data_IF_385402998128
#
_entry.id   IF_385402998128
#
_cell.length_a   1.000
_cell.length_b   1.000
_cell.length_c   1.000
_cell.angle_alpha   90.00
_cell.angle_beta   90.00
_cell.angle_gamma   90.00
#
_symmetry.space_group_name_H-M   'P 1'
#
loop_
_entity.id
_entity.type
_entity.pdbx_description
1 polymer ?
#
# COMPACT_ATOMS: atom_id res chain seq x y z
N UNK A 1 -17.93 11.31 -5.55
CA UNK A 1 -19.21 10.60 -5.43
C UNK A 1 -19.77 12.08 -7.05
N UNK A 2 -20.73 12.02 -7.67
CA UNK A 2 -21.12 12.77 -8.87
C UNK A 2 -23.27 12.77 -8.21
N UNK A 3 -23.96 12.24 -9.39
CA UNK A 3 -25.20 12.29 -9.16
C UNK A 3 -26.01 12.15 -7.33
N UNK A 4 -25.06 11.39 -6.71
CA UNK A 4 -25.58 11.04 -5.52
C UNK A 4 -25.54 11.67 -4.63
N UNK A 5 -24.10 12.96 -4.59
CA UNK A 5 -23.99 13.54 -3.58
C UNK A 5 -22.46 13.14 -3.16
N UNK A 6 -21.55 13.95 -2.44
CA UNK A 6 -20.44 13.28 -1.50
C UNK A 6 -20.73 13.04 -0.40
N UNK A 7 -20.79 11.58 0.11
CA UNK A 7 -20.55 11.06 1.61
C UNK A 7 -19.86 11.81 2.51
N UNK A 8 -20.01 12.47 3.80
CA UNK A 8 -19.06 13.13 4.72
C UNK A 8 -19.38 12.22 5.93
N UNK A 9 -18.32 11.63 6.38
CA UNK A 9 -18.31 11.12 7.91
C UNK A 9 -17.26 12.20 8.33
N UNK A 10 -17.56 12.31 9.95
CA UNK A 10 -17.11 12.96 10.78
C UNK A 10 -16.22 12.13 11.54
N UNK A 11 -15.17 11.99 11.65
CA UNK A 11 -14.44 10.86 12.99
C UNK A 11 -13.47 11.37 13.88
N UNK A 12 -13.75 11.08 15.04
CA UNK A 12 -12.92 11.78 16.38
C UNK A 12 -11.27 11.14 16.43
N UNK A 13 -10.66 11.31 17.10
CA UNK A 13 -9.07 11.05 17.31
C UNK A 13 -8.81 9.00 17.29
N UNK A 14 -10.36 9.03 18.24
CA UNK A 14 -10.01 7.38 18.29
C UNK A 14 -10.84 6.42 17.40
N UNK A 15 -11.16 7.23 16.30
CA UNK A 15 -11.79 6.68 15.26
C UNK A 15 -13.64 6.69 15.22
N UNK A 16 -13.98 6.83 16.37
CA UNK A 16 -15.69 7.03 16.64
C UNK A 16 -16.02 7.67 15.69
N UNK A 17 -17.20 7.43 14.96
CA UNK A 17 -17.86 8.53 14.13
C UNK A 17 -18.67 9.57 15.33
N UNK A 18 -18.69 10.52 14.68
CA UNK A 18 -19.11 12.10 15.50
C UNK A 18 -20.86 12.64 14.66
N UNK A 19 -20.27 12.52 13.44
CA UNK A 19 -21.08 13.38 12.55
C UNK A 19 -21.43 12.56 10.85
N UNK A 20 -22.36 12.26 10.46
CA UNK A 20 -22.59 12.43 9.08
C UNK A 20 -23.15 13.15 8.20
N UNK A 21 -22.98 13.72 6.90
CA UNK A 21 -23.28 14.50 5.84
C UNK A 21 -23.20 13.69 4.46
N UNK A 22 -24.45 14.35 3.65
CA UNK A 22 -24.49 14.31 2.37
C UNK A 22 -24.75 15.66 1.70
N UNK A 23 -23.27 15.88 0.98
CA UNK A 23 -23.77 17.58 0.15
C UNK A 23 -23.66 17.06 -1.34
N UNK A 24 -23.85 18.18 -2.02
CA UNK A 24 -24.10 17.86 -3.33
C UNK A 24 -23.36 19.16 -4.13
N UNK A 25 -21.72 19.38 -4.00
CA UNK A 25 -21.30 20.30 -4.54
C UNK A 25 -21.13 20.13 -5.81
N UNK A 26 -21.38 19.24 -6.88
CA UNK A 26 -21.08 18.51 -7.90
C UNK A 26 -22.44 18.64 -9.04
N UNK A 27 -22.19 18.30 -10.55
CA UNK A 27 -23.13 17.95 -11.01
C UNK A 27 -24.25 17.04 -10.65
N UNK A 28 -25.22 16.81 -10.47
CA UNK A 28 -25.71 18.13 -11.26
C UNK A 28 -26.79 18.59 -10.65
N UNK A 29 -26.24 18.90 -8.66
CA UNK A 29 -27.14 19.97 -8.21
C UNK A 29 -25.79 21.36 -8.34
N UNK A 30 -24.82 20.82 -8.14
CA UNK A 30 -23.87 22.15 -8.89
C UNK A 30 -23.99 23.56 -7.45
N UNK A 31 -24.35 22.58 -6.18
CA UNK A 31 -24.39 23.30 -4.41
C UNK A 31 -22.97 23.63 -4.37
N UNK A 32 -22.04 24.18 -4.73
CA UNK A 32 -20.56 24.16 -4.66
C UNK A 32 -20.31 24.69 -2.77
N UNK A 33 -21.11 26.19 -2.99
CA UNK A 33 -20.94 27.34 -1.76
C UNK A 33 -21.84 26.66 -0.10
N UNK A 34 -22.84 26.21 -0.48
CA UNK A 34 -23.45 25.49 0.32
C UNK A 34 -22.60 23.97 1.25
N UNK A 35 -22.46 23.42 -0.27
CA UNK A 35 -21.32 22.21 0.32
C UNK A 35 -20.16 22.77 1.37
N UNK A 36 -19.39 23.32 0.59
CA UNK A 36 -18.49 24.85 1.52
C UNK A 36 -18.80 25.15 3.27
N UNK A 37 -20.10 25.52 2.99
CA UNK A 37 -20.76 26.25 4.50
C UNK A 37 -20.77 24.88 5.28
N UNK A 38 -21.62 23.83 4.58
CA UNK A 38 -21.92 22.84 5.77
C UNK A 38 -20.42 21.78 6.26
N UNK A 39 -19.64 21.99 5.34
CA UNK A 39 -18.13 21.28 5.49
C UNK A 39 -17.13 22.17 6.73
N UNK A 40 -17.34 23.51 6.54
CA UNK A 40 -16.64 24.67 7.66
C UNK A 40 -17.53 24.39 8.71
N UNK A 41 -18.84 24.33 9.14
CA UNK A 41 -19.42 24.09 10.12
C UNK A 41 -19.07 22.83 11.20
N UNK A 42 -19.16 21.39 10.25
CA UNK A 42 -18.60 20.58 10.86
C UNK A 42 -17.38 20.27 11.08
N UNK A 43 -16.35 20.78 10.32
CA UNK A 43 -14.76 21.23 10.57
C UNK A 43 -14.88 22.12 12.35
N UNK A 44 -15.51 22.94 12.27
CA UNK A 44 -15.28 23.87 13.48
C UNK A 44 -16.37 23.26 14.53
N UNK A 45 -17.10 22.56 14.53
CA UNK A 45 -17.89 21.85 15.47
C UNK A 45 -17.09 20.92 15.95
N UNK A 46 -16.16 20.09 15.34
CA UNK A 46 -15.71 18.93 15.62
C UNK A 46 -14.10 19.15 15.74
N UNK A 47 -13.56 20.43 15.69
CA UNK A 47 -12.74 20.85 15.47
C UNK A 47 -11.52 19.97 14.65
N UNK A 48 -11.87 19.84 13.33
CA UNK A 48 -11.10 18.85 12.31
C UNK A 48 -10.02 19.45 12.23
N UNK A 49 -8.90 18.57 11.85
CA UNK A 49 -7.14 19.26 11.57
C UNK A 49 -6.87 18.18 10.07
N UNK A 50 -7.68 17.15 9.90
CA UNK A 50 -7.37 16.36 8.22
C UNK A 50 -8.77 16.29 7.41
N UNK A 51 -8.75 16.64 6.29
CA UNK A 51 -9.72 16.14 5.04
C UNK A 51 -9.08 14.36 5.20
N UNK A 52 -9.93 13.61 5.21
CA UNK A 52 -9.52 12.29 3.93
C UNK A 52 -10.48 12.06 2.74
N UNK A 53 -9.97 11.95 1.32
CA UNK A 53 -10.98 11.83 0.56
C UNK A 53 -10.19 10.86 -0.51
N UNK A 54 -11.59 10.17 -0.39
CA UNK A 54 -11.31 9.33 -1.39
C UNK A 54 -10.93 9.36 -3.07
N UNK A 55 -9.98 8.81 -3.31
CA UNK A 55 -9.88 8.52 -4.73
C UNK A 55 -10.31 7.95 -5.81
N UNK A 56 -11.42 7.31 -5.65
CA UNK A 56 -12.72 7.61 -6.65
C UNK A 56 -13.18 8.01 -7.62
N UNK A 57 -14.54 7.98 -8.39
CA UNK A 57 -15.19 8.90 -8.99
C UNK A 57 -15.18 10.46 -8.66
N UNK A 58 -15.02 11.32 -8.95
CA UNK A 58 -14.75 12.84 -8.77
C UNK A 58 -14.30 13.08 -7.61
N UNK A 59 -13.13 12.76 -6.94
CA UNK A 59 -11.53 12.69 -6.25
C UNK A 59 -11.24 14.36 -6.12
N UNK A 60 -10.97 14.12 -7.67
CA UNK A 60 -10.17 15.77 -8.39
C UNK A 60 -11.65 16.79 -8.08
N UNK A 61 -12.10 17.24 -8.27
CA UNK A 61 -14.12 17.87 -8.31
C UNK A 61 -13.75 18.16 -6.21
N UNK A 62 -13.94 16.75 -6.14
CA UNK A 62 -13.84 16.92 -4.33
C UNK A 62 -12.60 17.09 -3.58
N UNK A 63 -10.95 17.35 -4.16
CA UNK A 63 -10.13 17.72 -3.69
C UNK A 63 -10.06 19.43 -3.83
N UNK A 64 -10.43 19.87 -4.96
CA UNK A 64 -10.63 20.78 -5.28
C UNK A 64 -11.33 21.83 -4.14
N UNK A 65 -12.77 21.32 -3.99
CA UNK A 65 -13.63 21.76 -3.06
C UNK A 65 -13.16 21.96 -1.52
N UNK A 66 -12.46 20.76 -1.29
CA UNK A 66 -11.28 20.54 0.22
C UNK A 66 -10.53 21.77 -0.04
N UNK A 67 -9.72 22.16 -0.89
CA UNK A 67 -8.31 23.09 -1.68
C UNK A 67 -9.15 24.33 -0.97
N UNK A 68 -10.60 25.41 -1.71
CA UNK A 68 -11.34 25.99 -1.44
C UNK A 68 -11.80 26.21 -0.23
N UNK A 69 -11.91 25.07 0.60
CA UNK A 69 -12.49 25.15 1.82
C UNK A 69 -11.53 25.56 2.76
N UNK A 70 -10.25 25.33 2.69
CA UNK A 70 -8.74 25.50 3.21
C UNK A 70 -8.29 26.78 2.96
N UNK A 71 -8.53 27.39 1.74
CA UNK A 71 -8.24 29.02 1.49
C UNK A 71 -9.75 30.18 2.02
N UNK A 72 -10.80 29.57 2.07
CA UNK A 72 -12.13 30.31 2.22
C UNK A 72 -11.90 30.26 3.83
N UNK A 73 -11.03 29.47 4.56
CA UNK A 73 -11.33 29.09 6.29
C UNK A 73 -10.04 28.98 6.56
N UNK A 74 -8.40 29.88 6.61
CA UNK A 74 -7.63 29.41 7.04
C UNK A 74 -7.44 29.50 8.36
N UNK A 75 -8.15 30.02 9.37
CA UNK A 75 -8.32 29.69 10.24
C UNK A 75 -8.32 28.04 11.09
N UNK A 76 -8.88 27.35 10.22
CA UNK A 76 -9.28 25.77 10.68
C UNK A 76 -8.09 25.05 10.82
N UNK A 77 -7.07 25.27 9.79
CA UNK A 77 -5.56 25.21 9.94
C UNK A 77 -5.63 23.29 9.08
N UNK A 78 -6.82 23.55 8.71
CA UNK A 78 -7.57 22.13 7.38
C UNK A 78 -5.75 21.64 7.11
N UNK A 79 -5.70 20.29 6.76
CA UNK A 79 -4.52 19.45 5.85
C UNK A 79 -5.28 18.26 5.18
N UNK A 80 -5.38 18.75 3.94
CA UNK A 80 -6.54 17.15 2.74
C UNK A 80 -5.43 16.26 2.24
N UNK A 81 -5.88 14.77 2.08
CA UNK A 81 -5.25 14.23 2.25
C UNK A 81 -6.29 13.15 1.05
N UNK A 82 -5.79 12.70 0.10
CA UNK A 82 -6.12 11.33 -0.82
C UNK A 82 -6.02 10.08 -0.46
N UNK A 83 -7.01 9.33 -0.17
CA UNK A 83 -6.68 8.18 0.52
C UNK A 83 -7.08 6.92 -0.60
N UNK A 84 -6.68 5.97 -0.96
CA UNK A 84 -7.54 4.61 -1.60
C UNK A 84 -8.74 4.19 -1.13
N UNK A 85 -9.85 4.65 -1.73
CA UNK A 85 -10.95 3.92 -1.82
C UNK A 85 -11.03 2.47 -1.91
N UNK A 86 -10.30 1.61 -2.22
CA UNK A 86 -10.18 0.40 -2.92
C UNK A 86 -11.22 -0.58 -1.49
N UNK A 87 -11.65 -1.31 -1.92
CA UNK A 87 -12.59 -2.14 -0.81
C UNK A 87 -13.83 -1.61 0.11
N UNK A 88 -13.86 -0.30 0.11
CA UNK A 88 -14.63 0.44 0.95
C UNK A 88 -15.94 0.36 0.62
N UNK A 89 -16.52 0.29 -0.68
CA UNK A 89 -17.38 -0.12 -0.84
C UNK A 89 -18.36 -2.09 -0.33
N UNK A 90 -16.96 -2.51 -0.38
CA UNK A 90 -17.28 -4.20 0.20
C UNK A 90 -17.69 -4.29 1.45
N UNK A 91 -16.56 -3.28 2.56
CA UNK A 91 -17.26 -3.05 3.48
C UNK A 91 -18.19 -2.43 3.98
N UNK A 92 -18.46 -1.48 3.12
CA UNK A 92 -19.78 -0.41 3.69
C UNK A 92 -20.91 -1.77 3.39
N UNK A 93 -21.07 -2.79 2.62
CA UNK A 93 -21.99 -3.93 2.53
C UNK A 93 -22.17 -4.78 3.33
N UNK A 94 -20.55 -5.06 3.97
CA UNK A 94 -20.14 -6.08 5.10
C UNK A 94 -21.50 -6.32 6.47
N UNK A 95 -21.69 -7.16 6.64
CA UNK A 95 -22.59 -7.90 8.35
C UNK A 95 -21.56 -7.20 8.88
N UNK A 96 -20.54 -6.63 8.65
CA UNK A 96 -19.29 -6.28 10.11
C UNK A 96 -19.93 -5.07 10.21
N UNK A 97 -19.83 -3.91 9.13
CA UNK A 97 -20.48 -2.80 9.04
C UNK A 97 -21.46 -2.49 9.31
N UNK A 98 -22.63 -3.68 8.97
CA UNK A 98 -23.74 -3.26 9.64
C UNK A 98 -23.88 -3.28 11.09
N UNK A 99 -23.17 -4.57 11.50
CA UNK A 99 -22.99 -4.28 13.17
C UNK A 99 -22.39 -2.65 14.14
N UNK A 100 -21.31 -2.74 12.75
CA UNK A 100 -20.88 -1.41 13.95
C UNK A 100 -21.63 -0.31 13.63
N UNK A 101 -22.52 0.08 12.49
CA UNK A 101 -23.51 1.17 12.32
C UNK A 101 -24.58 0.75 11.83
N UNK A 102 -25.31 0.02 12.76
CA UNK A 102 -27.17 -0.37 12.54
C UNK A 102 -27.58 0.47 11.46
N UNK A 103 -27.61 1.50 12.18
CA UNK A 103 -28.52 2.88 11.93
C UNK A 103 -27.74 4.16 10.42
N UNK A 104 -26.93 3.49 10.17
CA UNK A 104 -26.54 4.16 9.14
C UNK A 104 -26.32 3.49 7.57
N UNK A 105 -26.85 4.49 6.96
CA UNK A 105 -26.91 3.82 5.10
C UNK A 105 -25.81 3.54 4.54
N UNK A 106 -25.64 2.30 3.83
CA UNK A 106 -24.54 1.63 3.27
C UNK A 106 -23.78 2.97 2.77
N UNK A 107 -24.47 4.16 1.97
CA UNK A 107 -23.41 4.94 1.70
C UNK A 107 -22.36 5.96 2.25
N UNK A 108 -22.85 5.74 3.52
CA UNK A 108 -22.26 6.64 4.71
C UNK A 108 -21.08 5.74 5.50
N UNK A 109 -21.23 4.62 5.05
CA UNK A 109 -20.56 3.84 5.91
C UNK A 109 -19.08 3.69 5.05
N UNK A 110 -18.97 3.76 3.71
CA UNK A 110 -17.74 3.68 2.95
C UNK A 110 -16.81 5.34 3.53
N UNK A 111 -18.01 6.44 3.45
CA UNK A 111 -16.76 7.43 4.00
C UNK A 111 -16.52 7.23 5.31
N UNK A 112 -16.91 6.80 6.36
CA UNK A 112 -16.33 6.26 7.97
C UNK A 112 -15.10 5.77 7.56
N UNK A 113 -14.93 4.88 6.31
CA UNK A 113 -14.04 4.12 6.22
C UNK A 113 -12.66 4.15 6.10
N UNK A 114 -13.59 5.37 4.60
CA UNK A 114 -12.28 6.61 4.38
C UNK A 114 -11.54 7.38 5.21
N UNK A 115 -12.03 7.59 5.82
CA UNK A 115 -11.65 8.65 7.25
C UNK A 115 -10.80 7.77 7.99
N UNK A 116 -11.26 6.80 8.77
CA UNK A 116 -10.31 5.58 9.69
C UNK A 116 -9.07 5.23 9.01
N UNK A 117 -9.35 4.98 7.26
CA UNK A 117 -7.97 4.49 6.91
C UNK A 117 -6.97 5.36 6.92
N UNK A 118 -7.45 6.88 6.70
CA UNK A 118 -6.03 8.15 6.74
C UNK A 118 -5.30 7.77 8.34
N UNK A 119 -6.67 7.88 9.79
CA UNK A 119 -5.82 7.35 10.99
C UNK A 119 -4.78 6.51 10.91
N UNK A 120 -5.35 4.92 10.74
CA UNK A 120 -4.60 3.71 10.32
C UNK A 120 -4.61 2.99 9.32
N UNK A 121 -4.38 2.60 7.88
CA UNK A 121 -4.37 2.20 6.91
C UNK A 121 -4.61 0.52 7.39
N UNK A 122 -3.98 0.27 8.34
CA UNK A 122 -3.77 -1.20 8.77
C UNK A 122 -4.88 -1.87 9.74
N UNK A 123 -5.32 -0.70 10.76
CA UNK A 123 -6.28 -1.63 11.48
C UNK A 123 -7.93 -1.05 10.53
N UNK A 124 -7.90 -0.25 9.75
CA UNK A 124 -9.38 -0.42 8.80
C UNK A 124 -8.96 -1.23 7.77
N UNK A 125 -8.25 -1.43 6.87
CA UNK A 125 -8.00 -2.21 6.12
C UNK A 125 -8.25 -4.17 5.90
N UNK A 126 -8.30 -4.62 7.43
CA UNK A 126 -8.21 -5.66 7.71
C UNK A 126 -9.44 -6.16 8.15
N UNK A 127 -10.51 -5.10 8.13
CA UNK A 127 -11.66 -5.35 8.34
C UNK A 127 -12.27 -5.90 7.48
N UNK A 128 -12.06 -5.47 5.38
CA UNK A 128 -12.57 -6.15 4.69
C UNK A 128 -11.70 -7.64 4.05
N UNK A 129 -12.66 -8.46 3.18
CA UNK A 129 -11.84 -9.31 2.83
C UNK A 129 -10.62 -9.30 2.05
N UNK A 130 -9.51 -9.76 1.70
CA UNK A 130 -7.78 -9.37 1.71
C UNK A 130 -8.39 -9.34 -0.11
N UNK A 131 -9.05 -10.31 -0.68
CA UNK A 131 -9.23 -10.33 -2.03
C UNK A 131 -10.29 -9.16 -2.39
N UNK A 132 -10.95 -8.92 -1.71
CA UNK A 132 -11.70 -7.82 -2.15
C UNK A 132 -11.16 -6.30 -2.22
N UNK A 133 -9.94 -6.47 -1.48
CA UNK A 133 -9.48 -4.58 -1.27
C UNK A 133 -9.07 -3.93 -2.86
N UNK A 134 -8.76 -5.36 -4.24
CA UNK A 134 -9.14 -4.81 -5.31
C UNK A 134 -7.28 -4.62 -5.50
N UNK A 135 -6.24 -5.88 -5.56
CA UNK A 135 -4.81 -5.41 -5.70
C UNK A 135 -4.37 -5.62 -7.41
N UNK A 136 -4.87 -5.82 -7.93
CA UNK A 136 -4.92 -5.70 -9.36
C UNK A 136 -5.95 -6.36 -10.67
N UNK A 137 -5.73 -5.84 -11.43
CA UNK A 137 -6.67 -5.37 -12.68
C UNK A 137 -7.65 -6.61 -12.90
N UNK A 138 -6.88 -7.80 -13.19
CA UNK A 138 -7.34 -9.01 -13.19
C UNK A 138 -7.30 -10.06 -12.27
N UNK A 139 -7.94 -9.57 -11.20
CA UNK A 139 -7.57 -10.37 -9.73
C UNK A 139 -8.99 -11.31 -9.86
N UNK A 140 -9.57 -11.12 -10.70
CA UNK A 140 -10.89 -12.23 -10.71
C UNK A 140 -10.64 -13.45 -11.73
N UNK A 141 -9.83 -13.47 -12.47
CA UNK A 141 -8.95 -14.16 -13.72
C UNK A 141 -8.07 -15.04 -13.31
N UNK A 142 -7.74 -15.04 -11.88
CA UNK A 142 -7.12 -16.04 -11.52
C UNK A 142 -7.50 -17.20 -10.33
N UNK A 143 -6.76 -17.43 -9.86
CA UNK A 143 -7.60 -19.05 -8.58
C UNK A 143 -7.95 -18.36 -7.47
N UNK A 144 -8.70 -18.18 -7.78
CA UNK A 144 -9.55 -17.44 -5.94
C UNK A 144 -9.11 -18.15 -4.98
N UNK A 145 -9.12 -19.18 -4.73
CA UNK A 145 -8.51 -20.30 -3.29
C UNK A 145 -7.06 -19.94 -3.50
N UNK A 146 -6.24 -19.70 -3.89
CA UNK A 146 -4.84 -19.81 -4.36
C UNK A 146 -4.26 -17.89 -3.92
N UNK A 147 -5.56 -17.17 -4.42
CA UNK A 147 -5.51 -15.54 -4.72
C UNK A 147 -5.18 -15.45 -2.73
N UNK A 148 -6.80 -15.69 -2.68
CA UNK A 148 -7.05 -15.32 -0.93
C UNK A 148 -6.33 -16.22 0.13
N UNK A 149 -5.53 -17.45 0.07
CA UNK A 149 -4.36 -17.48 1.28
C UNK A 149 -3.16 -16.97 0.74
N UNK A 150 -2.71 -16.60 -0.36
CA UNK A 150 -1.73 -15.50 -0.12
C UNK A 150 -2.10 -14.50 0.34
N UNK A 151 -3.11 -13.81 0.03
CA UNK A 151 -3.40 -12.18 0.62
C UNK A 151 -3.27 -12.44 2.32
N UNK A 152 -4.29 -13.54 2.46
CA UNK A 152 -4.27 -13.79 4.16
C UNK A 152 -3.03 -14.02 4.56
N UNK A 153 -2.25 -14.51 4.07
CA UNK A 153 -0.56 -14.68 4.77
C UNK A 153 0.03 -13.14 4.66
N UNK A 154 -0.39 -12.79 3.43
CA UNK A 154 0.20 -11.18 3.75
C UNK A 154 -0.48 -10.17 4.55
N UNK A 155 -1.45 -10.92 5.07
CA UNK A 155 -2.12 -9.80 5.80
C UNK A 155 -1.59 -10.23 7.33
N UNK A 156 -1.43 -11.40 7.73
CA UNK A 156 -0.63 -12.03 8.61
C UNK A 156 0.53 -11.17 8.92
N UNK A 157 1.50 -11.53 8.12
CA UNK A 157 3.02 -10.70 8.07
C UNK A 157 2.84 -9.20 8.23
N UNK A 158 2.10 -8.43 7.49
CA UNK A 158 2.38 -6.73 7.79
C UNK A 158 1.52 -6.71 9.29
N UNK A 159 0.48 -7.43 9.57
CA UNK A 159 -0.10 -6.99 11.33
C UNK A 159 0.46 -8.01 12.55
N UNK A 160 1.81 -8.99 12.23
CA UNK A 160 2.46 -9.17 12.94
C UNK A 160 3.76 -8.47 12.97
N UNK A 161 4.08 -7.91 11.44
CA UNK A 161 5.51 -7.35 11.91
C UNK A 161 4.87 -5.83 12.30
N UNK A 162 3.94 -5.45 12.53
CA UNK A 162 3.39 -4.09 13.10
C UNK A 162 3.20 -4.33 14.21
N UNK A 163 2.91 -5.05 14.56
CA UNK A 163 1.94 -5.04 15.84
C UNK A 163 1.37 -4.58 16.92
N UNK A 164 0.44 -5.36 17.42
CA UNK A 164 -0.94 -4.75 17.83
C UNK A 164 -0.85 -4.28 19.34
N UNK A 165 -1.62 -3.06 20.08
CA UNK A 165 -1.52 -2.91 21.32
C UNK A 165 -3.22 -3.64 21.31
N UNK A 166 -2.75 -4.66 22.56
CA UNK A 166 -3.75 -5.73 23.10
C UNK A 166 -5.47 -4.82 23.29
N UNK A 167 -4.58 -3.27 23.78
CA UNK A 167 -6.08 -2.74 24.53
C UNK A 167 -6.75 -1.88 23.63
N UNK A 168 -6.43 -1.56 22.39
CA UNK A 168 -6.65 -0.93 21.36
C UNK A 168 -7.39 -1.51 20.20
N UNK A 169 -6.85 -2.21 20.38
CA UNK A 169 -7.11 -3.11 18.75
C UNK A 169 -8.70 -3.81 18.63
N UNK A 170 -9.15 -3.70 17.44
CA UNK A 170 -10.35 -4.14 16.95
C UNK A 170 -10.19 -5.62 16.74
N UNK A 171 -11.17 -6.57 17.14
CA UNK A 171 -11.66 -7.95 16.87
C UNK A 171 -11.10 -8.41 15.70
N UNK A 172 -11.51 -7.87 14.78
CA UNK A 172 -10.72 -8.43 12.98
C UNK A 172 -9.49 -8.08 13.23
N UNK A 173 -8.74 -6.93 13.75
CA UNK A 173 -7.20 -6.88 13.69
C UNK A 173 -6.58 -7.65 14.45
N UNK A 174 -6.59 -8.14 15.94
CA UNK A 174 -6.59 -9.50 16.64
C UNK A 174 -6.55 -10.45 15.91
N UNK A 175 -7.82 -11.05 15.35
CA UNK A 175 -7.76 -11.97 14.40
C UNK A 175 -7.05 -12.51 13.42
N UNK A 176 -6.18 -11.49 13.13
CA UNK A 176 -5.04 -11.54 12.33
C UNK A 176 -3.26 -11.36 13.01
N UNK A 177 -3.53 -11.25 13.82
CA UNK A 177 -2.30 -12.12 15.43
C UNK A 177 -1.88 -13.46 14.95
N UNK A 178 -0.64 -13.47 15.05
CA UNK A 178 -0.10 -14.71 15.00
C UNK A 178 -0.75 -15.98 16.29
N UNK A 179 -1.13 -17.24 15.86
CA UNK A 179 -1.92 -18.12 17.10
C UNK A 179 -3.65 -17.46 17.50
N UNK A 180 -3.83 -16.32 16.48
CA UNK A 180 -5.27 -15.87 17.24
C UNK A 180 -6.32 -16.32 16.21
N UNK A 181 -7.48 -16.58 16.38
CA UNK A 181 -8.29 -16.47 15.59
C UNK A 181 -9.90 -15.80 15.96
N UNK A 182 -10.65 -16.10 15.44
CA UNK A 182 -12.29 -15.42 15.40
C UNK A 182 -12.64 -14.75 16.74
N UNK A 183 -12.54 -16.45 17.23
CA UNK A 183 -13.11 -16.80 18.66
C UNK A 183 -12.15 -16.16 19.71
N UNK A 184 -10.78 -16.19 20.09
CA UNK A 184 -10.41 -15.50 20.76
C UNK A 184 -9.93 -13.92 20.41
N UNK A 185 -9.89 -13.80 19.54
CA UNK A 185 -10.06 -11.95 19.29
C UNK A 185 -11.36 -11.23 19.77
N UNK A 186 -12.47 -12.14 19.79
CA UNK A 186 -13.62 -12.00 20.81
C UNK A 186 -13.33 -11.91 22.35
N UNK A 187 -13.04 -12.88 22.25
CA UNK A 187 -12.70 -13.20 24.08
C UNK A 187 -11.88 -12.54 24.78
N UNK A 188 -10.66 -11.72 23.84
CA UNK A 188 -10.05 -10.96 24.72
C UNK A 188 -10.66 -9.44 24.64
N UNK A 189 -11.69 -8.81 23.34
CA UNK A 189 -12.09 -7.83 23.71
C UNK A 189 -13.20 -7.90 25.07
N UNK A 190 -13.78 -8.58 25.10
CA UNK A 190 -15.06 -9.01 25.76
C UNK A 190 -14.06 -9.02 27.18
N UNK A 191 -13.18 -9.97 27.41
CA UNK A 191 -11.84 -9.79 28.64
C UNK A 191 -11.88 -8.36 29.22
N UNK A 192 -11.30 -7.51 27.90
CA UNK A 192 -10.83 -6.05 28.37
C UNK A 192 -12.24 -5.10 28.87
N UNK A 193 -13.13 -5.06 27.85
CA UNK A 193 -14.69 -4.82 28.32
C UNK A 193 -15.20 -5.18 29.88
N UNK A 194 -15.12 -6.02 30.11
CA UNK A 194 -15.39 -7.01 31.53
C UNK A 194 -14.63 -6.38 32.80
N UNK A 195 -13.09 -6.46 32.61
CA UNK A 195 -11.78 -6.34 33.67
C UNK A 195 -11.02 -5.04 33.50
N UNK A 196 -11.72 -4.40 32.14
CA UNK A 196 -10.26 -3.24 32.04
C UNK A 196 -9.15 -3.56 31.30
N UNK A 197 -8.48 -2.43 31.13
CA UNK A 197 -7.38 -2.59 29.88
C UNK A 197 -6.50 -3.59 30.59
N UNK A 198 -5.50 -4.82 30.01
CA UNK A 198 -4.56 -5.02 30.64
C UNK A 198 -3.44 -4.58 31.01
N UNK A 199 -2.45 -4.55 31.98
CA UNK A 199 -1.59 -4.22 32.60
C UNK A 199 -0.14 -4.81 32.60
N UNK A 200 -0.47 -6.42 32.10
CA UNK A 200 1.02 -7.18 31.95
C UNK A 200 0.38 -8.37 30.91
N UNK A 201 1.11 -8.72 29.87
CA UNK A 201 0.80 -9.75 28.87
C UNK A 201 0.23 -11.19 29.94
N UNK A 202 1.09 -11.45 31.20
CA UNK A 202 0.84 -12.52 31.89
C UNK A 202 -0.92 -12.77 31.78
N UNK A 203 -1.55 -12.05 32.07
CA UNK A 203 -2.63 -11.80 31.74
C UNK A 203 -3.71 -11.85 31.03
N UNK A 204 -3.50 -12.63 29.48
CA UNK A 204 -3.92 -13.22 28.42
C UNK A 204 -3.98 -14.30 28.76
N UNK A 205 -3.15 -14.77 29.69
CA UNK A 205 -3.66 -16.00 30.47
C UNK A 205 -4.70 -16.38 31.20
N UNK A 206 -5.00 -15.76 31.50
CA UNK A 206 -6.40 -15.34 32.06
C UNK A 206 -7.88 -15.31 31.12
N UNK A 207 -7.71 -15.38 29.82
CA UNK A 207 -8.65 -15.86 28.83
C UNK A 207 -9.16 -16.73 28.53
N UNK A 208 -10.18 -17.07 28.66
CA UNK A 208 -10.86 -18.32 28.32
C UNK A 208 -10.75 -18.76 26.59
N UNK A 209 -10.09 -20.26 26.48
CA UNK A 209 -9.61 -20.88 25.77
C UNK A 209 -8.42 -20.46 25.23
N UNK A 210 -7.54 -19.11 25.54
CA UNK A 210 -6.43 -18.82 25.69
C UNK A 210 -5.30 -19.83 26.14
N UNK A 211 -4.51 -20.59 26.23
CA UNK A 211 -3.59 -21.26 26.95
C UNK A 211 -2.03 -21.54 26.08
N UNK A 212 -1.15 -22.02 26.95
CA UNK A 212 0.53 -21.68 27.19
C UNK A 212 1.20 -21.59 25.21
N UNK A 213 0.62 -22.50 24.74
CA UNK A 213 0.73 -22.75 23.45
C UNK A 213 0.03 -21.23 22.66
N UNK A 214 -1.20 -21.14 22.87
CA UNK A 214 -1.90 -19.96 22.10
C UNK A 214 -0.98 -18.34 22.67
N UNK A 215 -0.62 -18.10 23.87
CA UNK A 215 -0.03 -17.34 24.42
C UNK A 215 1.61 -17.08 24.11
N UNK A 216 1.97 -18.41 23.62
CA UNK A 216 3.17 -18.86 23.07
C UNK A 216 3.86 -17.78 21.30
N UNK A 217 2.90 -18.11 20.78
CA UNK A 217 2.53 -17.83 19.55
C UNK A 217 1.97 -16.25 19.23
N UNK A 218 1.35 -16.05 20.29
CA UNK A 218 0.70 -14.76 20.29
C UNK A 218 1.62 -13.14 20.96
N UNK A 219 2.25 -13.57 22.24
CA UNK A 219 2.31 -12.59 22.97
C UNK A 219 3.41 -11.54 22.69
N UNK A 220 4.49 -11.76 21.97
CA UNK A 220 5.41 -10.91 21.34
C UNK A 220 4.99 -9.84 20.09
N UNK A 221 3.93 -10.43 19.77
CA UNK A 221 3.00 -9.38 18.70
C UNK A 221 1.67 -8.51 19.23
N UNK A 222 1.49 -8.85 20.14
CA UNK A 222 0.30 -8.40 21.17
C UNK A 222 1.20 -7.47 22.08
N UNK A 223 1.10 -6.24 22.41
CA UNK A 223 1.32 -4.77 22.88
C UNK A 223 0.70 -4.50 23.83
N UNK A 224 1.86 -3.69 24.98
CA UNK A 224 0.55 -3.08 25.69
C UNK A 224 1.78 -1.75 26.46
N UNK A 225 0.74 -0.45 25.84
CA UNK A 225 1.90 0.81 25.56
C UNK A 225 1.96 1.17 27.01
N UNK A 226 0.32 0.90 28.25
CA UNK A 226 1.11 1.56 29.03
C UNK A 226 0.66 0.99 30.46
N UNK A 227 1.11 -0.57 30.14
CA UNK A 227 1.36 -1.52 31.17
C UNK A 227 2.33 -1.19 32.21
N UNK A 228 2.46 -2.45 33.09
CA UNK A 228 3.58 -2.24 34.57
C UNK A 228 4.89 -2.86 34.06
N UNK A 229 5.18 -3.51 33.06
CA UNK A 229 6.15 -3.80 32.50
C UNK A 229 6.51 -3.14 31.62
N UNK A 230 7.18 -2.36 31.23
CA UNK A 230 8.19 -1.55 30.29
C UNK A 230 8.74 -2.50 29.11
N UNK A 231 8.81 -3.37 28.85
CA UNK A 231 9.17 -4.55 27.97
C UNK A 231 7.44 -5.04 27.29
N UNK A 232 6.39 -4.86 27.76
CA UNK A 232 5.37 -5.36 27.26
C UNK A 232 4.56 -4.27 26.21
N UNK A 233 5.56 -3.14 25.80
CA UNK A 233 5.00 -2.31 24.85
C UNK A 233 6.27 -2.84 23.42
N UNK A 234 7.41 -3.35 23.99
CA UNK A 234 8.10 -4.18 22.76
C UNK A 234 7.95 -5.24 21.98
N UNK A 235 8.90 -5.80 20.90
CA UNK A 235 8.25 -6.96 20.49
C UNK A 235 9.37 -8.14 21.07
N UNK A 236 9.88 -7.51 22.07
CA UNK A 236 11.00 -8.95 22.71
C UNK A 236 9.61 -10.00 23.77
N UNK A 237 9.97 -10.64 23.24
CA UNK A 237 9.09 -12.05 23.80
C UNK A 237 9.11 -12.15 25.06
N UNK A 238 8.14 -12.36 25.92
CA UNK A 238 7.89 -13.03 27.45
C UNK A 238 8.74 -14.01 27.46
N UNK A 239 9.01 -15.31 26.68
CA UNK A 239 10.22 -16.45 26.96
C UNK A 239 11.59 -15.14 27.28
N UNK A 240 11.77 -14.30 26.61
CA UNK A 240 12.94 -13.62 26.90
C UNK A 240 13.52 -12.51 28.10
N UNK A 241 12.02 -12.76 28.56
CA UNK A 241 12.60 -11.78 29.91
C UNK A 241 13.71 -11.82 30.84
N UNK A 242 13.75 -13.72 31.11
CA UNK A 242 15.02 -13.90 31.97
C UNK A 242 16.44 -13.25 31.36
N UNK A 243 16.41 -13.46 30.03
CA UNK A 243 17.28 -12.70 29.21
C UNK A 243 17.74 -11.21 29.35
N UNK A 244 16.37 -10.52 29.20
CA UNK A 244 16.90 -9.22 29.67
C UNK A 244 17.36 -8.78 31.02
N UNK A 245 16.83 -9.71 32.05
CA UNK A 245 17.22 -9.31 33.16
C UNK A 245 18.35 -10.07 33.67
N UNK A 246 19.35 -10.79 32.68
CA UNK A 246 21.00 -11.23 33.10
C UNK A 246 21.63 -10.05 32.19
N UNK A 247 21.25 -9.09 31.15
CA UNK A 247 21.61 -8.18 30.18
C UNK A 247 21.65 -6.95 31.33
N UNK A 248 20.47 -6.37 32.18
CA UNK A 248 20.53 -5.31 33.37
C UNK A 248 21.26 -5.81 34.44
N UNK A 249 21.55 -7.56 35.21
CA UNK A 249 22.41 -7.52 35.99
C UNK A 249 23.69 -7.50 36.25
N UNK A 250 23.81 -8.05 34.63
CA UNK A 250 25.89 -7.91 34.13
C UNK A 250 25.68 -6.50 33.84
N UNK A 251 25.06 -5.65 33.53
CA UNK A 251 25.33 -4.18 33.38
C UNK A 251 25.72 -3.76 34.41
N UNK A 252 24.85 -3.86 35.32
CA UNK A 252 24.78 -3.25 36.97
C UNK A 252 23.73 -2.14 36.63
N UNK A 253 22.80 -2.04 35.93
CA UNK A 253 21.63 -1.13 34.92
C UNK A 253 20.24 -1.00 35.52
N UNK A 254 19.50 -0.28 36.04
CA UNK A 254 17.59 -0.86 36.07
C UNK A 254 17.07 -0.56 35.06
N UNK A 255 16.00 -1.10 34.03
CA UNK A 255 15.27 -1.19 32.94
C UNK A 255 15.61 0.19 32.07
N UNK A 256 14.93 0.69 33.64
CA UNK A 256 14.75 2.31 32.79
C UNK A 256 15.80 2.86 31.80
N UNK A 257 16.87 2.93 32.60
CA UNK A 257 18.42 3.64 32.11
C UNK A 257 18.67 2.48 31.16
N UNK A 258 18.45 1.22 30.69
CA UNK A 258 18.92 0.91 29.06
C UNK A 258 18.07 0.78 28.10
N UNK A 259 16.59 1.05 28.21
CA UNK A 259 15.29 1.15 27.58
C UNK A 259 15.88 2.81 26.56
N UNK A 260 15.93 2.74 25.46
CA UNK A 260 16.48 4.18 24.56
C UNK A 260 17.87 4.44 24.78
N UNK A 261 18.65 3.66 25.37
CA UNK A 261 20.03 4.03 25.17
C UNK A 261 21.13 3.41 24.55
N UNK A 262 21.04 4.37 23.39
CA UNK A 262 21.72 3.65 22.02
C UNK A 262 23.12 3.35 22.04
N UNK A 263 23.71 4.29 22.75
CA UNK A 263 25.18 4.53 23.42
C UNK A 263 25.52 3.10 24.14
N UNK A 264 24.92 3.21 24.84
CA UNK A 264 24.99 2.13 25.92
C UNK A 264 24.70 0.55 25.24
N UNK A 265 23.91 0.64 24.68
CA UNK A 265 23.49 -1.18 24.04
C UNK A 265 24.14 -1.44 22.78
N UNK A 266 24.75 -0.08 22.38
CA UNK A 266 25.99 -0.38 20.84
C UNK A 266 27.37 -1.16 21.90
N UNK A 267 27.57 -1.06 23.36
CA UNK A 267 28.71 -1.56 23.50
C UNK A 267 28.68 -2.47 23.87
N UNK A 268 27.46 -3.25 24.37
CA UNK A 268 27.07 -4.32 24.45
C UNK A 268 27.38 -5.65 23.37
N UNK A 269 28.10 -6.69 23.82
CA UNK A 269 28.71 -7.68 23.25
C UNK A 269 27.65 -8.78 22.67
N UNK A 270 26.83 -8.92 21.52
CA UNK A 270 25.73 -10.28 21.68
C UNK A 270 26.42 -10.84 22.10
N UNK A 271 27.40 -11.65 21.45
CA UNK A 271 27.57 -12.87 21.78
C UNK A 271 27.90 -13.49 23.96
N UNK A 272 27.88 -12.24 24.31
CA UNK A 272 28.18 -12.58 25.75
C UNK A 272 27.12 -13.08 26.39
N UNK A 273 25.62 -12.76 25.83
CA UNK A 273 24.15 -13.00 26.32
C UNK A 273 23.67 -14.51 25.52
N UNK A 274 24.07 -15.07 24.58
CA UNK A 274 23.75 -16.19 24.10
C UNK A 274 23.53 -17.68 25.17
N UNK A 275 22.92 -18.55 25.15
CA UNK A 275 22.86 -19.80 25.41
C UNK A 275 22.25 -20.61 24.70
N UNK A 276 21.97 -21.97 25.09
CA UNK A 276 21.46 -23.08 24.48
C UNK A 276 19.79 -22.57 23.46
N UNK A 277 19.45 -21.74 23.92
CA UNK A 277 17.91 -21.55 23.80
C UNK A 277 17.68 -20.11 23.32
N UNK A 278 18.50 -19.00 23.43
CA UNK A 278 18.77 -18.26 23.12
C UNK A 278 20.21 -17.82 21.94
N UNK A 279 20.29 -17.83 20.70
CA UNK A 279 21.01 -17.90 19.68
C UNK A 279 21.60 -16.05 19.50
N UNK A 280 22.41 -16.14 19.02
CA UNK A 280 22.63 -14.49 17.90
C UNK A 280 22.13 -13.69 17.59
N UNK A 281 21.08 -14.28 16.93
CA UNK A 281 20.09 -13.47 16.20
C UNK A 281 19.16 -12.76 16.96
N UNK A 282 18.33 -13.40 18.23
CA UNK A 282 17.83 -13.49 18.87
C UNK A 282 18.28 -12.53 20.24
N UNK A 283 19.55 -12.51 20.43
CA UNK A 283 20.11 -11.71 21.42
C UNK A 283 19.84 -9.91 20.46
N UNK A 284 20.81 -10.12 19.21
CA UNK A 284 20.71 -8.90 19.01
C UNK A 284 19.15 -8.10 18.49
N UNK A 285 18.08 -8.60 17.81
CA UNK A 285 17.00 -8.44 18.24
C UNK A 285 16.35 -7.67 19.09
N UNK A 286 17.09 -8.43 20.03
CA UNK A 286 16.57 -8.00 21.77
C UNK A 286 16.83 -6.81 21.94
N UNK A 287 17.84 -6.28 21.84
CA UNK A 287 19.29 -5.35 21.92
C UNK A 287 18.85 -3.90 20.87
N UNK A 288 17.86 -4.50 19.59
CA UNK A 288 17.51 -3.67 18.87
C UNK A 288 16.45 -2.91 19.68
N UNK A 289 15.44 -4.01 19.83
CA UNK A 289 14.20 -3.61 20.89
C UNK A 289 14.60 -3.23 21.79
N UNK A 290 15.33 -3.18 22.75
CA UNK A 290 15.85 -2.25 23.95
C UNK A 290 15.75 -0.72 23.34
N UNK A 291 16.46 -0.84 22.26
CA UNK A 291 17.23 0.89 21.37
C UNK A 291 15.89 1.36 21.36
N UNK A 292 14.90 0.78 20.61
CA UNK A 292 13.61 1.36 19.68
C UNK A 292 12.47 0.61 20.10
N UNK A 293 12.12 0.25 21.29
CA UNK A 293 10.74 -0.42 22.24
C UNK A 293 9.48 -0.25 20.85
N UNK A 294 9.02 -1.95 20.23
CA UNK A 294 7.79 -1.42 19.38
C UNK A 294 8.18 -0.49 18.87
N UNK A 295 9.25 -0.29 18.05
CA UNK A 295 9.74 0.85 16.55
C UNK A 295 8.40 -0.05 15.39
N UNK A 296 7.89 1.32 14.80
CA UNK A 296 6.77 1.14 13.83
C UNK A 296 7.69 0.78 12.89
N UNK A 297 7.48 -0.66 11.85
CA UNK A 297 8.12 -1.02 10.91
C UNK A 297 7.52 0.27 9.27
N UNK A 298 6.55 0.61 9.81
CA UNK A 298 5.66 1.47 8.89
C UNK A 298 6.65 2.75 8.16
N UNK A 299 6.79 3.18 7.16
CA UNK A 299 7.23 4.47 7.16
C UNK A 299 6.98 5.80 7.56
N UNK A 300 7.34 6.71 7.62
CA UNK A 300 6.77 8.05 7.52
C UNK A 300 5.70 8.37 6.48
N UNK A 301 5.02 8.85 6.83
CA UNK A 301 3.69 9.26 6.03
C UNK A 301 3.92 10.26 5.03
N UNK A 302 3.99 10.36 3.93
CA UNK A 302 4.31 11.65 3.14
C UNK A 302 3.03 11.41 1.74
N UNK A 303 2.93 12.68 1.19
CA UNK A 303 1.92 13.09 0.49
C UNK A 303 2.12 13.51 -0.73
N UNK A 304 1.39 13.14 -1.85
CA UNK A 304 1.44 14.07 -3.35
C UNK A 304 0.68 14.97 -3.36
N UNK A 305 1.31 16.02 -3.42
CA UNK A 305 0.59 17.40 -4.19
C UNK A 305 0.16 17.24 -5.78
N UNK A 306 -1.17 17.35 -5.77
CA UNK A 306 -1.34 16.73 -7.53
C UNK A 306 -1.48 18.68 -7.93
N UNK A 307 -1.30 18.59 -9.12
CA UNK A 307 -0.94 20.14 -10.04
C UNK A 307 -2.81 20.25 -10.25
N UNK A 308 -3.03 21.70 -9.66
CA UNK A 308 -4.42 22.18 -10.02
C UNK A 308 -4.64 22.08 -11.67
N UNK A 309 -5.78 21.82 -11.76
CA UNK A 309 -6.22 22.55 -13.21
C UNK A 309 -6.61 21.05 -14.41
N UNK A 310 -6.12 19.76 -14.21
CA UNK A 310 -5.62 18.67 -15.04
C UNK A 310 -6.54 17.38 -14.09
N UNK A 311 -7.74 17.51 -14.88
CA UNK A 311 -8.69 16.26 -14.66
C UNK A 311 -9.30 15.64 -15.42
N UNK A 312 -9.24 15.55 -16.68
CA UNK A 312 -9.73 14.89 -17.44
C UNK A 312 -8.12 14.38 -18.45
N UNK A 313 -8.36 13.26 -18.90
CA UNK A 313 -7.13 12.74 -20.00
C UNK A 313 -6.83 13.73 -21.20
N UNK A 314 -7.96 14.25 -21.19
CA UNK A 314 -8.60 15.54 -22.48
C UNK A 314 -7.17 16.87 -22.08
N UNK A 315 -7.39 16.73 -20.47
CA UNK A 315 -6.33 18.26 -20.41
C UNK A 315 -4.88 17.78 -20.20
N UNK A 316 -4.37 16.85 -20.49
CA UNK A 316 -2.62 16.41 -20.38
C UNK A 316 -2.26 16.52 -22.01
N UNK A 317 -1.28 17.46 -21.68
CA UNK A 317 -0.71 17.64 -22.58
C UNK A 317 0.92 17.14 -22.58
N UNK A 318 1.69 16.34 -23.66
CA UNK A 318 3.18 16.33 -23.31
C UNK A 318 4.09 17.12 -23.17
N UNK A 319 4.91 16.92 -22.29
CA UNK A 319 6.06 17.72 -21.65
C UNK A 319 5.61 17.83 -20.12
N UNK A 320 4.55 18.20 -19.75
CA UNK A 320 4.10 17.89 -18.63
C UNK A 320 4.54 17.04 -17.58
N UNK A 321 4.95 18.34 -16.33
CA UNK A 321 5.51 17.28 -15.19
C UNK A 321 4.58 17.53 -14.18
N UNK A 322 3.99 16.38 -13.62
CA UNK A 322 3.01 16.32 -12.36
C UNK A 322 3.64 15.21 -11.53
N UNK A 323 2.81 15.05 -10.46
CA UNK A 323 3.35 14.24 -9.65
C UNK A 323 2.27 13.51 -9.45
N UNK A 324 2.37 12.07 -9.33
CA UNK A 324 1.43 10.60 -9.40
C UNK A 324 1.96 9.86 -8.34
N UNK A 325 0.84 8.67 -7.95
CA UNK A 325 1.15 7.39 -6.73
C UNK A 325 1.26 6.60 -7.87
N UNK A 326 2.19 5.93 -7.64
CA UNK A 326 2.13 4.38 -7.93
C UNK A 326 1.31 3.53 -7.95
N UNK A 327 0.32 2.83 -8.80
CA UNK A 327 -0.60 1.88 -8.72
C UNK A 327 0.20 0.43 -8.52
N UNK A 328 0.70 0.28 -9.44
CA UNK A 328 1.00 -1.08 -9.88
C UNK A 328 2.14 -1.07 -10.46
N UNK A 329 3.11 -1.87 -9.85
CA UNK A 329 4.69 -2.53 -10.38
C UNK A 329 4.60 -3.56 -11.00
N UNK A 330 4.47 -4.07 -12.40
CA UNK A 330 4.95 -4.79 -13.29
C UNK A 330 6.36 -5.41 -13.96
N UNK A 331 6.40 -6.53 -14.26
CA UNK A 331 7.96 -6.67 -14.37
C UNK A 331 8.55 -5.73 -15.85
N UNK A 332 7.27 -5.49 -16.45
CA UNK A 332 8.15 -4.38 -17.84
C UNK A 332 7.47 -3.23 -17.35
N UNK A 333 7.58 -2.98 -15.92
CA UNK A 333 7.22 -1.07 -15.86
C UNK A 333 6.29 -0.95 -14.66
N UNK A 334 6.45 0.53 -14.41
CA UNK A 334 5.10 0.71 -13.56
C UNK A 334 4.17 1.60 -13.55
N UNK A 335 2.83 1.32 -13.27
CA UNK A 335 1.88 1.98 -13.60
C UNK A 335 1.34 3.14 -12.49
N UNK A 336 1.32 4.37 -13.04
CA UNK A 336 1.07 5.47 -11.88
C UNK A 336 0.09 6.31 -12.42
N UNK A 337 -1.23 6.30 -11.59
CA UNK A 337 -1.78 7.46 -11.26
C UNK A 337 -1.95 8.79 -10.72
N UNK A 338 -1.81 9.17 -11.84
CA UNK A 338 -1.73 10.99 -12.03
C UNK A 338 -2.58 11.45 -11.60
N UNK A 339 -3.89 11.00 -11.22
CA UNK A 339 -5.38 11.13 -11.21
C UNK A 339 -6.48 11.61 -12.12
N UNK A 340 -6.30 11.33 -13.36
CA UNK A 340 -6.81 11.55 -14.47
C UNK A 340 -8.22 10.38 -14.84
N UNK A 341 -8.45 8.91 -13.84
CA UNK A 341 -9.15 7.94 -13.74
C UNK A 341 -8.37 6.86 -15.20
N UNK A 342 -7.15 7.15 -15.35
CA UNK A 342 -6.23 6.26 -16.17
C UNK A 342 -4.61 6.57 -15.83
N UNK A 343 -4.79 5.22 -14.97
CA UNK A 343 -3.17 4.88 -15.40
C UNK A 343 -2.05 5.13 -15.93
N UNK A 344 -1.23 5.72 -15.85
CA UNK A 344 -0.38 5.86 -17.34
C UNK A 344 0.84 5.17 -16.55
N UNK A 345 1.52 4.43 -17.57
CA UNK A 345 2.77 3.37 -17.92
C UNK A 345 3.89 4.15 -18.01
N UNK A 346 4.80 4.15 -16.74
CA UNK A 346 6.22 3.84 -17.19
C UNK A 346 6.73 2.78 -17.46
N UNK A 347 7.28 2.96 -18.69
CA UNK A 347 8.16 1.59 -18.46
C UNK A 347 9.61 1.85 -17.78
N UNK A 348 9.82 -0.14 -18.27
CA UNK A 348 11.24 -0.48 -17.35
C UNK A 348 12.62 0.05 -17.56
N UNK A 349 12.71 0.86 -18.76
CA UNK A 349 13.88 1.85 -19.00
C UNK A 349 13.76 3.42 -18.87
N UNK A 350 11.97 3.86 -18.29
CA UNK A 350 12.22 5.03 -18.00
C UNK A 350 11.92 5.20 -16.99
N UNK A 351 12.28 4.02 -15.88
CA UNK A 351 12.28 4.51 -14.18
C UNK A 351 13.13 5.04 -14.09
N UNK A 352 14.42 5.03 -14.19
CA UNK A 352 15.64 5.72 -13.91
C UNK A 352 16.66 5.83 -15.01
N UNK A 353 18.05 6.83 -14.82
CA UNK A 353 19.33 6.81 -15.71
C UNK A 353 19.86 5.59 -16.05
N UNK A 354 19.56 4.94 -15.12
CA UNK A 354 20.49 3.43 -15.21
C UNK A 354 19.24 2.59 -15.21
N UNK A 355 20.48 1.18 -16.09
CA UNK A 355 19.95 0.45 -16.40
C UNK A 355 19.10 -0.84 -15.53
N UNK A 356 18.10 -0.75 -15.18
CA UNK A 356 17.26 -1.56 -13.96
C UNK A 356 17.04 -3.07 -14.74
N UNK A 357 17.28 -3.88 -13.49
CA UNK A 357 16.59 -5.53 -14.25
C UNK A 357 15.25 -5.77 -13.69
N UNK A 358 15.01 -4.96 -12.16
CA UNK A 358 13.33 -5.31 -11.76
C UNK A 358 13.43 -3.71 -11.64
N UNK A 359 11.96 -3.39 -11.82
CA UNK A 359 11.09 -2.18 -11.34
C UNK A 359 10.99 -2.13 -9.90
N UNK A 360 10.93 -3.15 -9.06
CA UNK A 360 10.98 -2.98 -8.07
C UNK A 360 11.80 -2.48 -7.12
N UNK A 361 13.02 -2.45 -7.46
CA UNK A 361 14.49 -1.72 -7.07
C UNK A 361 14.35 -0.39 -6.97
N UNK A 362 13.07 0.18 -8.03
CA UNK A 362 13.64 2.00 -7.97
C UNK A 362 12.42 2.38 -7.46
N UNK A 363 10.85 1.54 -7.79
CA UNK A 363 9.60 2.01 -7.33
C UNK A 363 8.51 0.83 -6.49
N UNK A 364 7.72 1.60 -5.66
CA UNK A 364 6.68 0.89 -4.98
C UNK A 364 5.76 1.36 -5.00
N UNK A 365 4.93 0.25 -4.91
CA UNK A 365 3.52 0.86 -4.80
C UNK A 365 3.04 1.76 -4.09
N UNK A 366 2.43 2.43 -3.93
CA UNK A 366 2.39 3.54 -2.95
C UNK A 366 3.12 4.72 -3.30
N UNK A 367 4.50 4.79 -3.61
CA UNK A 367 5.08 6.07 -3.79
C UNK A 367 4.83 6.96 -4.82
N UNK A 368 5.32 8.46 -4.22
CA UNK A 368 4.64 9.53 -5.01
C UNK A 368 5.71 9.86 -5.44
N UNK A 369 5.69 9.91 -7.42
CA UNK A 369 7.04 9.92 -7.98
C UNK A 369 6.28 11.19 -8.48
N UNK A 370 7.53 12.11 -9.83
CA UNK A 370 7.34 13.22 -10.26
C UNK A 370 7.29 12.21 -11.37
N UNK A 371 6.44 12.25 -12.47
CA UNK A 371 6.35 11.87 -13.55
C UNK A 371 6.77 12.93 -14.77
N UNK A 372 7.11 12.57 -16.01
CA UNK A 372 6.76 13.47 -17.20
C UNK A 372 5.71 12.71 -17.87
N UNK A 373 5.13 13.43 -18.53
CA UNK A 373 3.57 13.08 -19.52
C UNK A 373 4.65 12.66 -20.83
N UNK A 374 5.10 11.58 -21.77
CA UNK A 374 5.68 11.81 -23.00
C UNK A 374 4.78 11.76 -24.17
N UNK A 375 3.61 10.98 -24.20
CA UNK A 375 2.24 10.96 -24.99
C UNK A 375 0.73 10.29 -24.35
N UNK A 376 0.24 10.47 -24.79
CA UNK A 376 -1.51 10.69 -24.62
C UNK A 376 -2.24 9.87 -26.17
N UNK A 377 -2.68 9.37 -25.97
CA UNK A 377 -3.36 8.61 -26.46
C UNK A 377 -4.78 8.56 -26.43
N UNK A 378 -5.80 9.86 -26.76
CA UNK A 378 -7.08 9.74 -26.62
C UNK A 378 -8.12 8.61 -27.08
N UNK A 379 -7.61 8.20 -28.21
CA UNK A 379 -8.59 6.97 -28.85
C UNK A 379 -8.37 5.83 -28.38
N UNK A 380 -7.34 5.39 -27.57
CA UNK A 380 -6.74 4.05 -26.92
C UNK A 380 -7.09 4.35 -25.24
N UNK A 381 -7.22 5.68 -24.96
CA UNK A 381 -6.92 6.02 -23.58
C UNK A 381 -5.98 5.58 -22.74
N UNK A 382 -4.46 6.40 -23.40
CA UNK A 382 -3.37 5.58 -22.92
C UNK A 382 -2.62 7.00 -22.20
N UNK A 383 -1.68 6.47 -21.56
CA UNK A 383 -0.67 7.83 -21.15
C UNK A 383 0.68 6.91 -21.14
N UNK A 384 1.78 7.64 -21.52
CA UNK A 384 2.98 7.06 -21.63
C UNK A 384 3.77 8.01 -20.76
N UNK A 385 4.25 7.91 -19.71
CA UNK A 385 4.73 8.29 -18.43
C UNK A 385 6.72 8.31 -18.57
N UNK A 386 7.17 9.07 -18.09
CA UNK A 386 8.97 8.93 -17.36
C UNK A 386 9.16 9.72 -16.03
N UNK A 387 9.93 8.69 -15.28
CA UNK A 387 10.45 9.26 -14.37
C UNK A 387 11.89 10.12 -14.48
N UNK A 388 12.03 9.70 -15.89
CA UNK A 388 13.39 10.52 -16.34
C UNK A 388 13.07 11.93 -16.58
N UNK A 389 13.08 13.13 -15.67
CA UNK A 389 12.68 14.33 -16.11
C UNK A 389 13.47 15.25 -17.30
N UNK A 390 14.74 14.58 -17.77
CA UNK A 390 15.58 14.84 -18.55
C UNK A 390 15.09 14.55 -20.10
N UNK A 391 14.33 13.49 -20.21
CA UNK A 391 13.97 13.15 -21.60
C UNK A 391 12.76 13.87 -22.34
N UNK A 392 13.52 14.76 -23.71
CA UNK A 392 12.30 15.46 -24.25
C UNK A 392 10.60 14.59 -24.11
N UNK A 393 9.79 15.18 -24.33
CA UNK A 393 8.64 14.97 -24.98
C UNK A 393 8.78 14.70 -26.51
N UNK A 394 8.11 13.73 -26.78
CA UNK A 394 8.25 13.54 -28.57
C UNK A 394 6.89 14.02 -29.10
N UNK A 395 6.68 15.08 -29.37
CA UNK A 395 6.09 15.77 -30.27
C UNK A 395 6.14 16.22 -31.47
N UNK A 396 7.14 15.29 -32.14
CA UNK A 396 7.03 15.76 -33.59
C UNK A 396 7.00 14.47 -34.60
N UNK A 397 6.78 14.59 -35.64
CA UNK A 397 6.41 13.42 -36.57
C UNK A 397 8.16 13.48 -37.18
N UNK A 398 8.74 12.07 -37.05
CA UNK A 398 10.51 11.96 -37.62
C UNK A 398 10.75 11.91 -39.03
N UNK A 399 10.80 13.44 -39.41
CA UNK A 399 10.99 13.45 -40.91
C UNK A 399 11.94 12.73 -41.19
N UNK A 400 12.22 11.74 -41.58
CA UNK A 400 13.13 11.06 -42.79
C UNK A 400 13.79 12.31 -43.40
N UNK A 401 15.22 12.54 -43.12
CA UNK A 401 15.78 13.24 -43.99
C UNK A 401 16.74 12.63 -45.14
N UNK A 402 15.99 12.57 -46.26
CA UNK A 402 16.94 11.99 -47.80
C UNK A 402 18.33 12.45 -47.41
N UNK A 403 19.37 11.26 -47.85
CA UNK A 403 20.46 11.69 -48.64
C UNK A 403 21.01 13.00 -48.49
N UNK A 404 22.40 13.27 -48.24
CA UNK A 404 23.45 14.02 -48.77
C UNK A 404 24.28 13.35 -49.50
N UNK A 405 24.74 13.80 -50.64
CA UNK A 405 25.63 12.77 -52.26
C UNK A 405 27.12 13.70 -51.58
N UNK A 406 28.16 12.91 -51.76
CA UNK A 406 29.28 12.95 -51.99
C UNK A 406 29.87 13.03 -53.21
N UNK A 407 30.87 13.80 -53.63
CA UNK A 407 31.26 14.55 -54.62
C UNK A 407 32.15 13.46 -55.48
N UNK A 408 32.80 13.11 -57.15
CA UNK A 408 33.04 12.54 -57.44
C UNK A 408 34.66 12.52 -58.04
N UNK A 409 35.47 11.49 -58.22
CA UNK A 409 36.43 11.55 -59.37
C UNK A 409 37.97 10.78 -58.52
N UNK A 410 38.25 10.10 -58.83
CA UNK A 410 39.30 9.63 -58.75
C UNK A 410 39.69 7.99 -59.68
N UNK A 411 39.75 7.77 -60.67
CA UNK A 411 39.80 6.76 -61.50
C UNK A 411 41.57 5.90 -61.44
N UNK A 412 41.59 4.79 -61.25
CA UNK A 412 42.77 4.08 -60.99
C UNK A 412 42.38 2.58 -61.35
N UNK A 413 42.98 1.80 -62.76
CA UNK A 413 42.61 0.61 -62.95
C UNK A 413 42.97 -0.84 -62.36
N UNK A 414 42.30 -1.41 -62.40
CA UNK A 414 43.08 -2.97 -62.61
C UNK A 414 42.48 -3.79 -61.52
N UNK A 415 41.66 -4.61 -61.85
CA UNK A 415 41.65 -6.55 -63.03
C UNK A 415 40.67 -7.13 -63.06
N UNK A 416 40.59 -7.60 -64.47
CA UNK A 416 39.21 -8.32 -64.22
C UNK A 416 40.02 -10.01 -63.61
N UNK A 417 38.89 -10.71 -62.85
CA UNK A 417 38.91 -11.89 -62.98
C UNK A 417 36.99 -13.04 -62.95
N UNK A 418 36.96 -13.04 -64.01
CA UNK A 418 35.55 -13.38 -63.85
C UNK A 418 35.46 -15.08 -63.66
N UNK A 419 35.08 -16.06 -62.76
CA UNK A 419 34.17 -17.01 -62.88
C UNK A 419 33.42 -16.96 -62.11
N UNK A 420 32.46 -17.95 -62.82
CA UNK A 420 31.04 -19.04 -63.02
C UNK A 420 30.57 -18.72 -61.28
N UNK A 421 29.04 -18.59 -61.11
CA UNK A 421 28.17 -19.43 -59.90
C UNK A 421 27.55 -20.28 -60.91
N UNK A 422 27.40 -21.75 -59.08
CA UNK A 422 26.58 -22.67 -59.19
C UNK A 422 26.85 -23.34 -57.90
N UNK A 423 25.86 -23.99 -57.33
CA UNK A 423 24.37 -24.40 -57.76
C UNK A 423 23.49 -24.26 -56.47
N UNK A 424 22.31 -23.49 -57.14
CA UNK A 424 21.31 -23.98 -55.47
C UNK A 424 20.80 -25.17 -55.13
N UNK A 425 20.89 -25.17 -53.86
CA UNK A 425 20.44 -26.57 -53.12
C UNK A 425 18.81 -26.47 -52.96
N UNK A 426 17.87 -27.41 -54.00
CA UNK A 426 16.56 -27.13 -53.35
C UNK A 426 16.23 -27.87 -52.10
N UNK A 427 15.57 -27.28 -50.92
CA UNK A 427 15.15 -28.45 -49.71
C UNK A 427 13.38 -28.20 -50.31
N UNK A 428 13.27 -29.40 -49.91
CA UNK A 428 11.53 -29.83 -49.72
C UNK A 428 10.69 -28.88 -49.13
N UNK A 429 9.36 -28.93 -48.87
CA UNK A 429 8.62 -28.78 -48.08
C UNK A 429 8.53 -29.73 -46.70
N UNK A 430 8.92 -29.39 -45.61
CA UNK A 430 8.32 -30.06 -44.20
C UNK A 430 7.11 -30.02 -43.81
N UNK A 431 6.64 -31.70 -43.96
CA UNK A 431 5.44 -32.08 -43.45
C UNK A 431 4.96 -31.60 -41.94
N UNK A 432 3.51 -31.30 -41.15
CA UNK A 432 3.44 -30.60 -40.28
C UNK A 432 3.36 -31.71 -39.03
N UNK A 433 4.22 -31.65 -38.15
CA UNK A 433 4.18 -32.78 -37.14
C UNK A 433 3.02 -32.26 -36.06
N UNK A 434 2.36 -33.62 -35.93
CA UNK A 434 1.05 -33.33 -34.97
C UNK A 434 1.20 -32.66 -33.45
N UNK A 435 0.79 -31.81 -32.58
CA UNK A 435 1.09 -31.40 -31.49
C UNK A 435 0.53 -33.10 -30.67
N UNK A 436 1.36 -32.27 -29.21
CA UNK A 436 1.31 -33.71 -28.35
C UNK A 436 0.30 -34.10 -27.88
N UNK A 437 -1.15 -33.28 -27.39
CA UNK A 437 -2.30 -33.53 -27.61
C UNK A 437 -2.72 -34.93 -28.62
N UNK A 438 -2.52 -34.98 -29.70
CA UNK A 438 -3.01 -35.82 -31.12
C UNK A 438 -1.92 -37.39 -30.53
N UNK A 439 -0.73 -37.14 -30.46
CA UNK A 439 0.10 -38.00 -30.29
C UNK A 439 -0.56 -39.15 -28.79
N UNK A 440 -0.93 -38.45 -27.96
CA UNK A 440 -1.97 -38.99 -26.70
C UNK A 440 -3.24 -39.68 -26.98
N UNK A 441 -3.95 -39.21 -28.11
CA UNK A 441 -4.92 -39.92 -28.77
C UNK A 441 -4.85 -40.67 -29.14
N UNK A 442 -3.35 -41.10 -29.93
CA UNK A 442 -2.95 -42.28 -30.86
C UNK A 442 -2.66 -43.36 -29.88
N UNK A 443 -2.38 -43.28 -28.90
CA UNK A 443 -1.83 -44.22 -27.76
C UNK A 443 -2.88 -44.16 -27.22
N UNK A 444 -4.10 -43.64 -26.99
CA UNK A 444 -5.39 -44.36 -26.18
C UNK A 444 -6.09 -45.30 -26.84
N UNK A 445 -5.47 -45.52 -28.39
CA UNK A 445 -6.35 -46.11 -29.55
C UNK A 445 -5.79 -47.41 -29.74
N UNK A 446 -4.58 -47.61 -29.49
CA UNK A 446 -3.73 -49.25 -29.68
C UNK A 446 -3.94 -49.88 -28.03
N UNK A 447 -4.76 -49.69 -27.22
CA UNK A 447 -4.64 -50.41 -25.93
C UNK A 447 -6.41 -50.28 -26.04
#
# INVERSE_FOLDING_TARGET
GLRTGVKVAVVDATGKLADTATIYPHAPRNQWDASLQVLAELCRQHKIELISIGNGTASRETDRLATDLIQHYPELRLQKLVVSEAGASVYSASELAAREFPDLDVSLRGAVSIARRLQDPLAELVKIEPKAIGVGQYQHDVSQPRLARMLDAVVEDCVNAVGVDVNTASAPLLARVAGLNATLARNIVEFRDANGPFRRREQLLKISRLGDKTFEQAAGFLRILNGDNPLDRSAVHPEAYPLVERILTTSGRGLHQVLGNAPFLKTLEPARFTDDRFGLPTVRDILAELEKPGRDPRPEFKTAAFRDGVEKLADLQPGMVLEGVVTNVANFGAFVDIGVHQDGLVHISALADRFIKDPREVVKVGQVVKVKVLEVDLKRQRIALTLRLSEPATGAPARKTDRVQRPPAGQEQRERKLRQPLPKHRQEPAEPRPGALAEAFARARRE
#
